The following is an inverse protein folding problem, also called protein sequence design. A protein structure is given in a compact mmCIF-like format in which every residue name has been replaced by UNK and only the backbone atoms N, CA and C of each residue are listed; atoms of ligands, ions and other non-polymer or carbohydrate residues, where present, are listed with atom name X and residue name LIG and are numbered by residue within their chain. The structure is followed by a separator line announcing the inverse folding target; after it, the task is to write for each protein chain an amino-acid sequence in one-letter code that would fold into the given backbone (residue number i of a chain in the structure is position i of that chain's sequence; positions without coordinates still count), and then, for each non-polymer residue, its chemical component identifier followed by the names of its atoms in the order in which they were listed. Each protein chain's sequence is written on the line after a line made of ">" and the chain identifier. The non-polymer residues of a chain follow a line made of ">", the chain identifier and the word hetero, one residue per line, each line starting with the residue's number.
data_IF_507141534342
#
_entry.id   IF_507141534342
#
_cell.length_a   1.000
_cell.length_b   1.000
_cell.length_c   1.000
_cell.angle_alpha   90.00
_cell.angle_beta   90.00
_cell.angle_gamma   90.00
#
_symmetry.space_group_name_H-M   'P 1'
#
loop_
_entity.id
_entity.type
_entity.pdbx_description
1 polymer ?
#
# COMPACT_ATOMS: atom_id res chain seq x y z
N UNK A 1 -2.71 -3.82 -18.27
CA UNK A 1 -3.63 -3.82 -16.88
C UNK A 1 -2.88 -2.66 -16.05
N UNK A 2 -3.66 -1.55 -15.84
CA UNK A 2 -3.25 -0.69 -15.07
C UNK A 2 -3.90 -1.18 -13.18
N UNK A 3 -2.86 -1.66 -12.64
CA UNK A 3 -2.71 -1.94 -10.99
C UNK A 3 -3.96 -1.37 -10.37
N UNK A 4 -3.34 0.23 -9.98
CA UNK A 4 -4.37 1.10 -8.99
C UNK A 4 -5.82 0.96 -9.49
N UNK A 5 -6.29 0.85 -10.45
CA UNK A 5 -7.78 0.56 -11.03
C UNK A 5 -8.30 -0.73 -10.22
N UNK A 6 -7.37 -1.59 -10.14
CA UNK A 6 -7.72 -2.88 -9.58
C UNK A 6 -7.46 -2.62 -7.89
N UNK A 7 -7.01 -2.04 -7.50
CA UNK A 7 -6.76 -1.17 -5.99
C UNK A 7 -8.05 -0.33 -5.53
N UNK A 8 -8.59 0.55 -6.58
CA UNK A 8 -9.74 1.24 -6.32
C UNK A 8 -10.77 0.16 -6.40
N UNK A 9 -10.94 -0.82 -7.19
CA UNK A 9 -12.24 -1.62 -7.19
C UNK A 9 -12.39 -2.32 -5.63
N UNK A 10 -11.46 -2.58 -5.08
CA UNK A 10 -11.09 -3.22 -4.00
C UNK A 10 -11.45 -2.09 -2.39
N UNK A 11 -11.38 -0.51 -2.95
CA UNK A 11 -11.51 0.21 -2.34
C UNK A 11 -13.01 0.58 -2.22
N UNK A 12 -13.93 0.32 -3.67
CA UNK A 12 -15.12 0.09 -3.68
C UNK A 12 -15.98 -0.64 -2.72
N UNK A 13 -15.48 -2.25 -2.91
CA UNK A 13 -15.83 -3.28 -1.61
C UNK A 13 -15.77 -2.88 -0.50
N UNK A 14 -14.87 -1.99 0.25
CA UNK A 14 -14.82 -1.55 1.30
C UNK A 14 -16.09 -0.89 1.34
N UNK A 15 -16.12 0.63 0.70
CA UNK A 15 -16.99 1.29 1.10
C UNK A 15 -18.59 0.67 1.07
N UNK A 16 -18.95 -0.05 0.13
CA UNK A 16 -20.24 -1.11 0.54
C UNK A 16 -20.44 -1.35 1.30
N UNK A 17 -18.99 -2.28 2.33
CA UNK A 17 -19.19 -2.95 3.74
C UNK A 17 -19.09 -2.07 4.57
N UNK A 18 -19.60 -0.59 4.47
CA UNK A 18 -19.00 0.40 5.94
C UNK A 18 -17.91 0.35 6.39
N UNK A 19 -17.17 0.50 5.11
CA UNK A 19 -15.22 0.48 5.82
C UNK A 19 -15.00 1.45 5.09
N UNK A 20 -13.65 2.26 5.57
CA UNK A 20 -13.15 3.59 4.96
C UNK A 20 -12.62 2.73 3.76
N UNK A 21 -12.95 3.63 2.53
CA UNK A 21 -13.08 3.14 1.45
C UNK A 21 -11.24 3.16 1.01
N UNK A 22 -10.08 2.23 1.21
CA UNK A 22 -9.46 2.11 1.17
C UNK A 22 -8.82 0.29 0.29
N UNK A 23 -8.29 0.71 -0.58
CA UNK A 23 -8.16 -0.71 -1.29
C UNK A 23 -6.57 -0.81 -1.24
N UNK A 24 -6.18 -1.97 -1.30
CA UNK A 24 -4.59 -2.59 -1.73
C UNK A 24 -4.25 -3.96 -2.40
N UNK A 25 -3.51 -3.65 -3.27
CA UNK A 25 -2.72 -4.71 -4.32
C UNK A 25 -1.46 -5.33 -3.30
N UNK A 26 -0.74 -6.52 -3.85
CA UNK A 26 0.37 -6.75 -3.38
C UNK A 26 0.74 -7.52 -5.03
N UNK A 27 1.85 -7.39 -5.72
CA UNK A 27 1.83 -7.56 -7.23
C UNK A 27 3.47 -8.13 -7.48
N UNK A 28 3.57 -9.30 -7.75
CA UNK A 28 4.99 -9.89 -8.33
C UNK A 28 5.53 -8.69 -9.31
N UNK A 29 6.59 -8.37 -9.38
CA UNK A 29 7.49 -7.96 -10.45
C UNK A 29 7.09 -7.90 -11.82
N UNK A 30 6.83 -9.36 -11.90
CA UNK A 30 6.34 -9.76 -13.42
C UNK A 30 5.30 -9.37 -13.58
N UNK A 31 4.27 -8.92 -12.88
CA UNK A 31 2.82 -8.88 -12.87
C UNK A 31 1.80 -9.40 -12.78
N UNK A 32 2.17 -10.70 -11.52
CA UNK A 32 1.16 -11.01 -10.96
C UNK A 32 0.80 -10.58 -9.93
N UNK A 33 -0.81 -10.66 -9.50
CA UNK A 33 -1.36 -10.01 -8.36
C UNK A 33 -1.71 -11.35 -7.30
N UNK A 34 -1.05 -10.88 -6.48
CA UNK A 34 -0.71 -12.13 -5.47
C UNK A 34 -1.66 -11.46 -3.91
N UNK A 35 -1.97 -10.37 -3.89
CA UNK A 35 -3.47 -10.19 -3.18
C UNK A 35 -4.20 -9.13 -3.24
N UNK A 36 -5.16 -8.84 -3.21
CA UNK A 36 -6.17 -7.74 -3.18
C UNK A 36 -6.52 -8.02 -1.93
N UNK A 37 -6.32 -6.96 -1.02
CA UNK A 37 -7.46 -6.58 0.11
C UNK A 37 -7.95 -4.68 0.29
N UNK A 38 -9.11 -4.62 1.64
CA UNK A 38 -9.35 -3.78 1.35
C UNK A 38 -9.49 -3.31 3.02
N UNK A 39 -10.01 -1.84 3.58
CA UNK A 39 -10.05 -1.65 4.79
C UNK A 39 -10.79 -2.77 5.79
N UNK A 40 -10.70 -3.42 6.62
CA UNK A 40 -11.73 -3.94 7.65
C UNK A 40 -11.17 -3.91 8.70
N UNK A 41 -11.35 -2.51 9.49
CA UNK A 41 -10.89 -2.31 11.18
C UNK A 41 -12.58 -2.83 11.20
N UNK A 42 -13.66 -2.21 11.12
CA UNK A 42 -14.49 -2.51 11.77
C UNK A 42 -15.44 -3.84 11.92
N UNK A 43 -14.79 -4.45 10.75
CA UNK A 43 -15.72 -5.59 10.08
C UNK A 43 -15.00 -6.79 11.24
N UNK A 44 -13.83 -6.47 11.62
CA UNK A 44 -12.64 -7.78 12.39
C UNK A 44 -12.49 -7.17 13.25
N UNK A 45 -13.10 -5.73 14.18
CA UNK A 45 -12.81 -5.81 15.07
C UNK A 45 -11.49 -5.41 15.35
N UNK A 46 -10.72 -5.51 14.29
CA UNK A 46 -9.01 -4.97 14.41
C UNK A 46 -8.61 -4.18 13.96
N UNK A 47 -8.12 -2.75 14.78
CA UNK A 47 -7.74 -1.63 14.51
C UNK A 47 -6.20 -1.25 13.58
N UNK A 48 -5.68 -2.61 13.32
CA UNK A 48 -4.79 -2.55 12.59
C UNK A 48 -4.62 -3.14 11.27
N UNK A 49 -6.23 -3.72 10.86
CA UNK A 49 -6.74 -4.11 9.62
C UNK A 49 -7.19 -3.39 8.39
N UNK A 50 -5.89 -2.42 7.90
CA UNK A 50 -5.73 -1.42 7.17
C UNK A 50 -5.61 -2.70 5.72
N UNK A 51 -6.00 -1.65 4.24
CA UNK A 51 -5.64 -2.86 3.17
C UNK A 51 -4.82 -2.92 3.17
N UNK A 52 -3.55 -2.31 3.47
CA UNK A 52 -2.28 -2.25 3.29
C UNK A 52 -1.73 -3.38 4.09
N UNK A 53 -1.88 -3.66 5.26
CA UNK A 53 -1.61 -4.84 6.30
C UNK A 53 -2.52 -6.31 5.88
N UNK A 54 -3.68 -6.08 5.32
CA UNK A 54 -4.46 -7.57 4.97
C UNK A 54 -3.68 -7.62 3.39
N UNK A 55 -3.28 -6.71 2.65
CA UNK A 55 -2.61 -7.22 1.75
C UNK A 55 -1.37 -8.14 1.82
N UNK A 56 -0.56 -7.30 2.98
CA UNK A 56 0.81 -7.98 2.93
C UNK A 56 0.22 -9.41 4.09
N UNK A 57 -1.05 -9.26 4.86
CA UNK A 57 -0.88 -11.12 5.32
C UNK A 57 -1.31 -11.94 4.42
N UNK A 58 -2.58 -11.69 3.53
CA UNK A 58 -2.28 -12.17 2.46
C UNK A 58 -0.96 -13.07 1.41
N UNK A 59 -0.28 -11.89 0.95
CA UNK A 59 0.67 -12.45 0.31
C UNK A 59 1.15 -13.17 1.11
N UNK A 60 1.90 -12.52 1.93
CA UNK A 60 3.12 -13.57 2.99
C UNK A 60 2.77 -14.92 3.15
N UNK A 61 1.37 -15.12 3.37
CA UNK A 61 0.80 -16.21 3.92
C UNK A 61 0.48 -17.07 2.80
N UNK A 62 0.59 -16.80 1.29
CA UNK A 62 0.51 -17.04 -0.17
C UNK A 62 1.50 -18.04 0.01
N UNK A 63 3.09 -16.89 -0.05
CA UNK A 63 3.76 -17.26 -0.51
C UNK A 63 4.89 -18.35 0.45
N UNK A 64 4.25 -18.30 1.73
CA UNK A 64 4.95 -18.73 3.23
C UNK A 64 6.37 -18.04 3.34
N UNK A 65 6.72 -16.59 3.00
CA UNK A 65 7.33 -15.81 3.38
C UNK A 65 6.87 -14.43 3.88
N UNK A 66 8.20 -14.13 5.00
CA UNK A 66 7.45 -12.74 5.43
C UNK A 66 8.70 -11.45 4.83
N UNK A 67 9.24 -12.02 3.66
CA UNK A 67 9.95 -11.02 2.83
C UNK A 67 9.36 -11.25 1.29
N UNK A 68 9.25 -9.40 1.28
CA UNK A 68 8.21 -9.95 -0.34
C UNK A 68 9.35 -8.89 -1.10
N UNK A 69 10.40 -8.81 -1.33
CA UNK A 69 11.51 -8.17 -2.24
C UNK A 69 11.33 -8.43 -3.54
N UNK A 70 10.81 -9.11 -4.31
CA UNK A 70 10.49 -9.05 -5.19
C UNK A 70 8.48 -8.52 -6.22
N UNK A 71 7.89 -7.72 -4.64
CA UNK A 71 6.74 -7.48 -5.14
C UNK A 71 6.38 -6.30 -4.67
N UNK A 72 5.95 -5.40 -5.51
CA UNK A 72 5.29 -4.09 -5.48
C UNK A 72 4.08 -4.21 -4.45
N UNK A 73 4.16 -3.09 -3.68
CA UNK A 73 2.40 -2.86 -3.52
C UNK A 73 1.77 -1.80 -4.07
N UNK A 74 0.85 -1.62 -4.09
CA UNK A 74 -0.57 -0.75 -5.00
C UNK A 74 -1.50 -0.59 -3.97
N UNK A 75 -1.61 0.84 -3.31
CA UNK A 75 -2.27 1.18 -2.28
C UNK A 75 -3.50 2.82 -3.05
N UNK A 76 -4.38 2.44 -2.58
CA UNK A 76 -5.62 4.21 -2.87
C UNK A 76 -5.46 5.30 -2.25
N UNK A 77 -4.71 5.05 -1.35
CA UNK A 77 -4.51 6.37 -0.86
C UNK A 77 -2.77 6.66 -0.01
N UNK A 78 -2.36 7.52 0.25
CA UNK A 78 -0.51 7.34 1.09
C UNK A 78 -0.78 6.45 2.23
N UNK A 79 0.17 5.62 2.71
CA UNK A 79 0.46 4.26 3.87
C UNK A 79 0.47 5.51 5.14
N UNK A 80 -0.25 5.66 6.26
CA UNK A 80 0.22 5.70 7.26
C UNK A 80 1.52 5.25 7.78
N UNK A 81 1.82 5.59 9.04
CA UNK A 81 3.00 4.71 9.31
C UNK A 81 3.11 4.04 10.17
N UNK A 82 2.02 3.20 10.95
CA UNK A 82 1.93 1.98 10.64
C UNK A 82 1.99 0.76 10.07
N UNK A 83 1.79 1.28 8.56
CA UNK A 83 2.14 0.55 6.92
C UNK A 83 2.64 0.59 6.62
N UNK A 84 3.70 1.98 6.69
CA UNK A 84 4.63 2.40 6.61
C UNK A 84 5.85 1.29 6.72
N UNK A 85 5.68 1.66 8.01
CA UNK A 85 6.54 0.74 9.00
C UNK A 85 6.64 -0.89 8.49
N UNK A 86 5.28 -1.81 8.49
CA UNK A 86 4.44 -3.09 7.93
C UNK A 86 5.78 -2.99 6.58
N UNK A 87 5.40 -1.89 5.55
CA UNK A 87 6.14 -2.18 4.13
C UNK A 87 7.33 -2.08 3.97
N UNK A 88 8.10 -1.49 4.91
CA UNK A 88 9.48 -1.57 4.82
C UNK A 88 10.28 -2.97 5.86
N UNK A 89 9.20 -3.72 6.68
CA UNK A 89 9.33 -4.71 7.11
C UNK A 89 9.36 -5.76 6.38
N UNK A 90 8.33 -5.59 5.05
CA UNK A 90 7.94 -6.77 4.39
C UNK A 90 9.29 -6.54 3.39
N UNK A 91 9.94 -6.04 3.04
CA UNK A 91 10.80 -5.36 2.53
C UNK A 91 10.51 -5.62 0.81
N UNK A 92 9.24 -4.65 0.79
CA UNK A 92 8.49 -4.36 -0.19
C UNK A 92 9.35 -3.84 -1.67
N UNK A 93 9.31 -4.11 -2.50
CA UNK A 93 10.04 -3.44 -3.62
C UNK A 93 10.30 -2.22 -3.99
N UNK A 94 8.24 -1.65 -4.59
CA UNK A 94 8.03 -0.48 -4.92
C UNK A 94 6.44 -0.32 -4.43
N UNK A 95 6.60 0.55 -3.94
CA UNK A 95 5.28 1.44 -3.30
C UNK A 95 4.57 2.40 -4.01
N UNK A 96 3.51 2.19 -4.76
CA UNK A 96 2.36 3.30 -5.47
C UNK A 96 1.65 3.47 -4.89
N UNK A 97 0.95 4.51 -4.39
CA UNK A 97 -0.06 5.35 -3.79
C UNK A 97 -0.88 6.05 -4.54
N UNK A 98 -2.07 6.45 -4.92
CA UNK A 98 -3.34 6.78 -5.94
C UNK A 98 -3.41 8.43 -5.41
N UNK A 99 -3.40 8.51 -4.12
CA UNK A 99 -3.88 10.09 -3.73
C UNK A 99 -3.06 10.04 -2.63
N UNK A 100 -2.38 11.46 -1.99
CA UNK A 100 -1.95 12.11 -0.79
C UNK A 100 -2.79 12.16 0.49
N UNK A 101 -2.30 11.97 1.34
CA UNK A 101 -3.02 11.54 2.63
C UNK A 101 -3.22 13.00 3.53
N UNK A 102 -2.71 14.29 2.93
CA UNK A 102 -2.81 15.36 3.89
C UNK A 102 -3.16 16.38 2.45
N UNK A 103 -3.34 17.24 2.82
CA UNK A 103 -4.19 18.77 1.74
C UNK A 103 -3.01 19.32 1.14
N UNK A 104 -1.86 19.14 1.68
CA UNK A 104 -0.88 20.07 1.04
C UNK A 104 -0.19 19.33 -0.29
N UNK A 105 -0.89 17.83 -0.53
CA UNK A 105 -0.29 16.87 -1.34
C UNK A 105 1.13 16.71 -1.32
N UNK A 106 2.01 16.94 -0.30
CA UNK A 106 3.24 16.36 -0.08
C UNK A 106 3.46 15.13 0.51
N UNK A 107 4.49 14.51 -0.03
CA UNK A 107 5.18 13.26 0.88
C UNK A 107 6.24 13.40 1.37
N UNK A 108 6.84 14.55 1.25
CA UNK A 108 8.18 14.27 2.08
C UNK A 108 8.28 15.14 3.53
N UNK A 109 7.32 15.63 4.07
CA UNK A 109 6.91 16.28 5.07
C UNK A 109 5.98 15.58 6.41
N UNK A 110 5.58 14.43 5.17
CA UNK A 110 4.59 13.37 6.37
C UNK A 110 5.48 12.63 7.26
N UNK A 111 4.74 11.79 8.31
CA UNK A 111 5.24 10.98 8.99
C UNK A 111 6.05 9.80 8.64
N UNK A 112 5.26 9.41 7.43
CA UNK A 112 5.96 8.36 6.27
C UNK A 112 7.02 8.50 6.10
N UNK A 113 6.92 9.74 5.74
CA UNK A 113 8.57 9.97 4.83
C UNK A 113 9.30 10.48 5.85
N UNK A 114 9.15 10.64 6.91
CA UNK A 114 10.07 11.22 8.15
C UNK A 114 10.67 9.69 8.73
N UNK A 115 9.94 9.14 8.74
CA UNK A 115 10.47 7.62 9.36
C UNK A 115 11.33 6.77 7.92
N UNK A 116 11.22 6.74 6.78
CA UNK A 116 11.62 6.42 5.47
C UNK A 116 13.15 6.96 5.49
N UNK A 117 13.02 8.21 5.95
CA UNK A 117 14.63 8.79 6.20
C UNK A 117 15.37 8.53 7.81
N UNK A 118 14.44 7.75 8.48
CA UNK A 118 15.05 7.54 9.67
C UNK A 118 16.54 6.14 10.05
N UNK A 119 17.06 6.48 11.08
CA UNK A 119 17.64 5.00 11.06
C UNK A 119 17.26 3.72 11.72
N UNK A 120 16.34 4.35 12.08
CA UNK A 120 15.26 2.73 12.24
C UNK A 120 14.75 1.99 11.44
N UNK A 121 14.64 2.64 9.80
CA UNK A 121 14.51 2.42 8.55
C UNK A 121 15.52 1.59 8.04
N UNK A 122 15.08 -0.08 8.15
CA UNK A 122 15.91 -0.74 7.71
C UNK A 122 16.11 -0.95 5.66
N UNK A 123 14.86 -0.88 5.41
CA UNK A 123 14.46 -0.66 4.02
C UNK A 123 13.95 0.37 2.99
N UNK A 124 13.89 0.78 2.40
CA UNK A 124 13.25 2.19 1.53
C UNK A 124 12.53 1.17 0.65
N UNK A 125 11.26 1.55 0.09
CA UNK A 125 11.13 0.95 -1.28
C UNK A 125 11.00 2.20 -2.07
N UNK A 126 10.92 1.75 -3.21
CA UNK A 126 11.22 3.03 -4.65
C UNK A 126 9.78 3.33 -4.13
N UNK A 127 9.39 5.16 -3.93
CA UNK A 127 7.66 5.41 -3.99
C UNK A 127 7.23 5.83 -4.71
N UNK A 128 6.63 5.96 -5.70
CA UNK A 128 5.89 7.10 -6.65
C UNK A 128 4.05 6.86 -6.42
N UNK A 129 4.17 8.19 -7.04
CA UNK A 129 2.45 8.86 -7.26
C UNK A 129 2.00 7.83 -8.52
N UNK A 130 1.12 7.40 -8.57
CA UNK A 130 0.40 6.99 -9.37
C UNK A 130 -1.63 6.79 -9.56
N UNK A 131 -1.37 7.82 -10.01
CA UNK A 131 -2.95 8.57 -10.12
C UNK A 131 -3.61 7.72 -11.16
N UNK A 132 -4.69 7.68 -10.98
CA UNK A 132 -5.77 6.94 -11.82
C UNK A 132 -6.04 7.02 -13.25
N UNK A 133 -6.11 8.59 -13.21
CA UNK A 133 -5.85 8.80 -14.88
C UNK A 133 -4.80 9.27 -15.71
N UNK A 134 -3.78 8.74 -15.06
CA UNK A 134 -2.36 9.28 -15.43
C UNK A 134 -1.87 7.58 -15.49
N UNK A 135 -1.23 7.65 -17.19
CA UNK A 135 -0.95 6.33 -17.41
C UNK A 135 0.28 5.95 -16.53
N UNK A 136 1.23 7.05 -16.63
CA UNK A 136 2.53 6.76 -16.12
C UNK A 136 2.86 7.20 -14.33
N UNK A 137 3.29 6.59 -13.86
CA UNK A 137 3.48 6.91 -11.99
C UNK A 137 4.48 7.86 -11.96
N UNK A 138 4.20 8.80 -11.20
CA UNK A 138 5.55 9.94 -11.05
C UNK A 138 6.54 9.22 -10.12
N UNK A 139 7.84 8.85 -9.89
CA UNK A 139 8.40 8.60 -8.97
C UNK A 139 9.54 9.68 -7.61
N UNK A 140 8.52 9.50 -6.81
CA UNK A 140 9.00 10.30 -5.43
C UNK A 140 10.49 9.76 -4.88
N UNK A 141 11.60 10.81 -4.94
CA UNK A 141 12.32 10.49 -4.58
C UNK A 141 12.53 10.36 -2.66
#
# INVERSE_FOLDING_TARGET
>A
MRFMELAMEEAIKAQGAGEVPIGALVVHKDGEVISRAYNLTKTTYDPSAHAEINALRIATSKIENNILKDYDLYVTLEPCLMCTVAITNARIRRLYFGAYANQQNEFTSSESARYLSSQECNHRPDIYLSLIHISEPTRLS
#
